data_IF_707446059731
#
_entry.id   IF_707446059731
#
_cell.length_a   1.000
_cell.length_b   1.000
_cell.length_c   1.000
_cell.angle_alpha   90.00
_cell.angle_beta   90.00
_cell.angle_gamma   90.00
#
_symmetry.space_group_name_H-M   'P 1'
#
loop_
_entity.id
_entity.type
_entity.pdbx_description
1 polymer ?
#
# COMPACT_ATOMS: atom_id res chain seq x y z
N UNK A 1 -3.04 -8.49 -9.08
CA UNK A 1 -4.55 -8.24 -8.75
C UNK A 1 -5.18 -9.17 -8.49
N UNK A 2 -5.03 -10.68 -9.00
CA UNK A 2 -5.54 -11.50 -8.93
C UNK A 2 -5.27 -12.15 -6.99
N UNK A 3 -4.39 -11.75 -6.60
CA UNK A 3 -4.20 -12.11 -5.34
C UNK A 3 -5.37 -10.90 -4.34
N UNK A 4 -5.04 -9.75 -4.67
CA UNK A 4 -6.15 -8.98 -3.71
C UNK A 4 -7.11 -9.41 -3.95
N UNK A 5 -7.69 -9.20 -5.39
CA UNK A 5 -9.72 -9.70 -5.43
C UNK A 5 -9.62 -11.32 -4.68
N UNK A 6 -9.18 -12.19 -5.15
CA UNK A 6 -9.20 -13.33 -3.82
C UNK A 6 -9.35 -13.28 -2.41
N UNK A 7 -8.35 -12.57 -2.05
CA UNK A 7 -8.21 -11.95 -0.47
C UNK A 7 -9.90 -11.18 -0.19
N UNK A 8 -10.25 -10.08 -0.99
CA UNK A 8 -11.41 -9.31 -0.68
C UNK A 8 -12.66 -10.39 -0.82
N UNK A 9 -12.84 -11.23 -2.28
CA UNK A 9 -14.05 -12.21 -2.18
C UNK A 9 -13.83 -13.37 -1.03
N UNK A 10 -12.64 -13.39 -0.35
CA UNK A 10 -12.78 -14.21 0.60
C UNK A 10 -13.24 -14.08 2.32
N UNK A 11 -12.96 -12.47 2.26
CA UNK A 11 -13.03 -11.71 3.40
C UNK A 11 -14.52 -10.76 3.29
N UNK A 12 -15.07 -10.65 2.06
CA UNK A 12 -16.69 -10.65 1.89
C UNK A 12 -16.67 -8.87 2.55
N UNK A 13 -15.86 -7.95 2.62
CA UNK A 13 -15.30 -6.83 3.08
C UNK A 13 -15.02 -6.02 1.69
N UNK A 14 -15.75 -4.68 1.90
CA UNK A 14 -15.03 -3.33 1.20
C UNK A 14 -13.62 -3.28 0.92
N UNK A 15 -12.89 -2.89 -0.03
CA UNK A 15 -11.82 -3.22 -0.10
C UNK A 15 -10.88 -1.72 0.62
N UNK A 16 -11.71 -0.68 0.71
CA UNK A 16 -10.96 0.17 1.74
C UNK A 16 -11.10 0.21 3.11
N UNK A 17 -11.63 -1.18 3.67
CA UNK A 17 -11.18 -1.77 4.97
C UNK A 17 -10.24 -2.18 4.84
N UNK A 18 -9.31 -2.54 4.16
CA UNK A 18 -7.59 -3.37 3.87
C UNK A 18 -6.91 -2.42 3.43
N UNK A 19 -5.62 -2.14 4.17
CA UNK A 19 -4.68 -1.71 4.53
C UNK A 19 -3.18 -2.55 3.30
N UNK A 20 -2.77 -2.31 2.49
CA UNK A 20 -1.63 -3.33 1.67
C UNK A 20 -0.21 -2.07 2.44
N UNK A 21 0.69 -2.75 2.95
CA UNK A 21 2.29 -2.07 3.25
C UNK A 21 3.39 -2.98 2.24
N UNK A 22 3.64 -2.03 1.77
CA UNK A 22 5.05 -2.48 0.36
C UNK A 22 5.99 -1.37 0.49
N UNK A 23 6.92 -2.03 0.01
CA UNK A 23 7.98 -1.46 0.03
C UNK A 23 8.38 -1.19 -1.93
N UNK A 24 7.45 -1.65 -2.66
CA UNK A 24 7.50 -1.60 -4.21
C UNK A 24 6.44 -0.57 -4.72
N UNK A 25 6.46 0.41 -5.08
CA UNK A 25 5.77 1.17 -5.77
C UNK A 25 5.01 0.50 -6.84
N UNK A 26 5.56 0.19 -7.79
CA UNK A 26 5.47 -0.78 -9.32
C UNK A 26 4.24 -1.91 -8.94
N UNK A 27 4.11 -2.66 -8.01
CA UNK A 27 3.55 -3.83 -7.87
C UNK A 27 2.44 -3.98 -6.97
N UNK A 28 3.33 -4.09 -5.51
CA UNK A 28 2.32 -3.71 -4.41
C UNK A 28 1.28 -2.80 -4.12
N UNK A 29 1.72 -1.45 -4.46
CA UNK A 29 1.57 -0.37 -3.90
C UNK A 29 -0.13 0.05 -5.42
N UNK A 30 0.70 -0.02 -6.44
CA UNK A 30 -0.06 0.43 -7.84
C UNK A 30 -1.29 -0.35 -7.88
N UNK A 31 -1.20 -1.91 -7.74
CA UNK A 31 -2.63 -3.17 -7.58
C UNK A 31 -3.19 -2.93 -6.77
N UNK A 32 -2.26 -2.60 -5.25
CA UNK A 32 -3.61 -2.55 -4.40
C UNK A 32 -4.39 -1.02 -4.50
N UNK A 33 -4.09 0.23 -5.00
CA UNK A 33 -4.53 1.27 -4.95
C UNK A 33 -5.59 1.16 -6.31
N UNK A 34 -5.17 0.47 -7.15
CA UNK A 34 -5.88 0.08 -8.59
C UNK A 34 -7.81 -0.67 -8.20
N UNK A 35 -7.37 -1.41 -7.13
CA UNK A 35 -8.63 -2.35 -6.14
C UNK A 35 -8.96 -1.85 -5.70
N UNK A 36 -8.59 -0.22 -4.69
CA UNK A 36 -9.81 0.51 -3.73
C UNK A 36 -9.04 -0.52 -2.46
N UNK A 37 -7.64 -0.58 -2.83
CA UNK A 37 -7.08 -0.82 -1.22
C UNK A 37 -6.63 0.24 -0.79
N UNK A 38 -6.16 0.91 0.78
CA UNK A 38 -5.85 1.84 1.33
C UNK A 38 -4.18 1.25 0.80
N UNK A 39 -3.42 2.01 1.10
CA UNK A 39 -1.82 1.81 0.52
C UNK A 39 -0.77 2.58 1.51
N UNK A 40 0.44 1.94 2.07
CA UNK A 40 1.00 2.46 3.08
C UNK A 40 2.72 2.10 2.47
N UNK A 41 3.09 2.95 1.98
CA UNK A 41 4.57 2.81 1.34
C UNK A 41 5.50 2.82 2.47
N UNK A 42 6.83 1.63 3.08
CA UNK A 42 7.57 1.64 3.33
C UNK A 42 8.98 1.69 2.46
N UNK A 43 9.81 2.93 2.64
CA UNK A 43 10.66 3.49 1.92
C UNK A 43 11.35 2.87 2.52
N UNK A 44 12.42 2.54 1.73
CA UNK A 44 14.04 1.41 2.05
C UNK A 44 14.60 2.88 1.66
N UNK A 45 15.56 2.78 2.83
CA UNK A 45 17.59 3.02 2.32
C UNK A 45 17.58 3.02 1.11
N UNK A 46 18.25 4.12 0.41
CA UNK A 46 17.80 3.68 -1.31
C UNK A 46 19.35 3.23 -1.37
N UNK A 47 18.74 2.05 -2.30
CA UNK A 47 18.91 0.82 -3.48
C UNK A 47 18.01 0.94 -4.76
N UNK A 48 17.32 1.96 -4.73
CA UNK A 48 16.03 2.14 -5.86
C UNK A 48 16.20 2.82 -7.05
N UNK A 49 17.18 3.64 -6.99
CA UNK A 49 17.89 4.31 -8.25
C UNK A 49 17.77 3.66 -9.52
N UNK A 50 17.40 2.37 -9.63
CA UNK A 50 17.58 0.91 -10.78
C UNK A 50 16.26 1.24 -11.21
N UNK A 51 15.57 1.33 -10.67
CA UNK A 51 13.47 0.90 -10.80
C UNK A 51 12.98 1.92 -10.97
N UNK A 52 13.16 3.24 -11.14
CA UNK A 52 12.52 4.41 -11.73
C UNK A 52 12.45 4.94 -12.92
N UNK A 53 12.90 4.41 -13.58
CA UNK A 53 13.25 4.79 -14.77
C UNK A 53 12.23 4.89 -16.01
N UNK A 54 10.87 4.22 -15.83
CA UNK A 54 9.91 4.27 -16.64
C UNK A 54 8.66 4.05 -16.06
N UNK A 55 8.23 4.81 -14.86
CA UNK A 55 7.01 4.38 -13.95
C UNK A 55 6.15 5.27 -13.70
N UNK A 56 5.04 5.44 -14.40
CA UNK A 56 3.41 5.88 -13.51
C UNK A 56 3.92 6.71 -12.49
N UNK A 57 3.68 7.65 -12.10
CA UNK A 57 3.68 8.51 -10.60
C UNK A 57 2.59 8.09 -9.92
N UNK A 58 3.36 6.48 -9.21
CA UNK A 58 2.10 6.13 -7.70
C UNK A 58 2.03 6.70 -6.63
N UNK A 59 1.69 7.64 -6.45
CA UNK A 59 1.46 8.08 -5.19
C UNK A 59 0.76 7.31 -4.17
N UNK A 60 1.04 6.31 -3.14
CA UNK A 60 0.77 6.42 -1.91
C UNK A 60 -0.08 6.77 -1.25
N UNK A 61 -1.29 6.27 -0.16
CA UNK A 61 -1.79 7.42 1.02
C UNK A 61 -0.85 7.47 1.52
N UNK A 62 -0.13 6.86 2.29
CA UNK A 62 1.06 6.97 3.13
C UNK A 62 2.25 6.76 2.54
N UNK A 63 3.22 7.24 3.18
CA UNK A 63 5.00 6.97 3.02
C UNK A 63 5.48 7.22 4.20
N UNK A 64 5.92 5.67 4.60
CA UNK A 64 6.66 5.75 5.82
C UNK A 64 8.07 5.28 5.79
N UNK A 65 8.75 5.27 7.09
CA UNK A 65 10.17 4.76 6.72
C UNK A 65 10.47 3.17 7.50
N UNK A 66 9.64 2.78 8.36
CA UNK A 66 9.50 2.01 9.29
C UNK A 66 8.11 1.15 9.30
N UNK A 67 8.13 -0.01 9.95
CA UNK A 67 6.76 -0.78 10.15
C UNK A 67 6.20 -0.03 11.31
N UNK A 68 6.91 -0.01 12.65
CA UNK A 68 6.41 1.25 13.58
C UNK A 68 5.71 2.39 12.71
N UNK A 69 6.39 3.18 12.14
CA UNK A 69 5.16 4.08 11.52
C UNK A 69 3.93 3.52 10.96
N UNK A 70 4.33 2.41 10.06
CA UNK A 70 3.05 1.78 9.08
C UNK A 70 1.98 1.58 10.32
N UNK A 71 2.65 0.99 11.70
CA UNK A 71 1.17 0.53 12.34
C UNK A 71 0.78 1.83 12.88
N UNK A 72 1.48 3.20 13.51
CA UNK A 72 1.00 4.22 13.93
C UNK A 72 0.26 5.02 12.87
N UNK A 73 0.16 4.82 11.61
CA UNK A 73 -0.97 5.08 10.44
C UNK A 73 -1.85 4.08 10.60
N UNK A 74 -1.83 2.84 10.73
CA UNK A 74 -3.15 2.15 11.06
C UNK A 74 -3.81 2.65 11.92
N UNK A 75 -3.50 2.97 13.17
CA UNK A 75 -4.57 3.17 14.16
C UNK A 75 -4.82 4.64 13.74
N UNK A 76 -4.21 6.04 13.21
CA UNK A 76 -5.06 6.97 12.87
C UNK A 76 -6.06 6.48 11.98
N UNK A 77 -5.95 5.70 11.14
CA UNK A 77 -7.01 5.63 10.19
C UNK A 77 -8.06 4.64 10.97
N UNK A 78 -7.61 3.65 11.66
CA UNK A 78 -8.85 3.10 12.77
C UNK A 78 -9.80 3.95 13.74
N UNK A 79 -8.81 5.21 13.95
CA UNK A 79 -9.31 6.21 14.68
C UNK A 79 -10.61 7.29 14.46
N UNK A 80 -9.91 7.86 13.24
CA UNK A 80 -11.18 8.13 12.32
C UNK A 80 -12.45 7.83 11.23
N UNK A 81 -12.47 6.28 11.35
CA UNK A 81 -13.39 5.29 10.82
C UNK A 81 -14.77 5.18 11.66
#
# INVERSE_FOLDING_TARGET
EKYFKQILNKLKEPAKNFVVIDNRLDRGIETAKRVGMKTIYIKRKEHSHLYLKDKKEVEPDFSVKTLGQAYEKIKEIEARG
#
